data_IF_803781417833
#
_entry.id   IF_803781417833
#
_cell.length_a   1.000
_cell.length_b   1.000
_cell.length_c   1.000
_cell.angle_alpha   90.00
_cell.angle_beta   90.00
_cell.angle_gamma   90.00
#
_symmetry.space_group_name_H-M   'P 1'
#
loop_
_entity.id
_entity.type
_entity.pdbx_description
1 polymer ?
#
# COMPACT_ATOMS: atom_id res chain seq x y z
N UNK A 1 -13.38 -18.53 -2.28
CA UNK A 1 -12.80 -18.96 -2.93
C UNK A 1 -11.27 -18.05 -2.62
N UNK A 2 -10.33 -18.59 -2.06
CA UNK A 2 -8.77 -18.10 -1.67
C UNK A 2 -8.66 -17.35 -3.52
N UNK A 3 -8.46 -15.74 -3.03
CA UNK A 3 -7.76 -15.52 -4.59
C UNK A 3 -6.40 -15.23 -5.09
N UNK A 4 -5.98 -15.91 -5.82
CA UNK A 4 -4.36 -15.94 -5.93
C UNK A 4 -3.39 -14.81 -5.43
N UNK A 5 -2.66 -15.16 -4.78
CA UNK A 5 -1.94 -14.51 -4.24
C UNK A 5 -0.87 -13.61 -5.08
N UNK A 6 -0.60 -12.17 -4.99
CA UNK A 6 -0.13 -11.01 -6.05
C UNK A 6 1.75 -11.77 -5.75
N UNK A 7 2.03 -11.50 -7.21
CA UNK A 7 3.92 -11.69 -6.95
C UNK A 7 4.45 -10.96 -6.24
N UNK A 8 5.32 -11.94 -5.82
CA UNK A 8 6.08 -11.79 -4.63
C UNK A 8 7.87 -10.62 -5.13
N UNK A 9 8.30 -9.32 -4.66
CA UNK A 9 8.98 -8.48 -5.15
C UNK A 9 10.26 -10.06 -5.44
N UNK A 10 10.97 -9.27 -6.86
CA UNK A 10 12.05 -10.30 -7.09
C UNK A 10 13.06 -9.33 -6.65
N UNK A 11 13.14 -8.57 -6.13
CA UNK A 11 14.16 -7.44 -5.58
C UNK A 11 14.20 -6.57 -4.50
N UNK A 12 14.29 -6.51 -4.30
CA UNK A 12 14.63 -5.33 -2.65
C UNK A 12 15.38 -4.27 -3.00
N UNK A 13 15.70 -3.77 -3.74
CA UNK A 13 16.31 -2.56 -4.47
C UNK A 13 15.91 -1.27 -4.55
N UNK A 14 15.96 0.00 -5.62
CA UNK A 14 15.53 1.33 -5.45
C UNK A 14 14.35 0.65 -6.18
N UNK A 15 14.05 -0.49 -7.13
CA UNK A 15 13.27 -0.58 -8.01
C UNK A 15 12.19 -0.69 -7.63
N UNK A 16 11.36 -0.95 -6.18
CA UNK A 16 10.80 -1.19 -5.41
C UNK A 16 9.68 -0.01 -5.52
N UNK A 17 8.24 -0.12 -5.98
CA UNK A 17 7.26 1.22 -5.81
C UNK A 17 6.17 -0.02 -5.08
N UNK A 18 5.46 1.28 -4.34
CA UNK A 18 4.41 0.76 -3.88
C UNK A 18 2.92 1.29 -4.58
N UNK A 19 2.03 0.42 -4.52
CA UNK A 19 0.83 1.17 -5.28
C UNK A 19 0.06 2.49 -4.64
N UNK A 20 -0.30 3.50 -4.84
CA UNK A 20 -0.65 4.98 -4.08
C UNK A 20 -2.23 4.42 -3.98
N UNK A 21 -3.20 3.48 -4.08
CA UNK A 21 -3.79 2.69 -3.58
C UNK A 21 -4.51 2.05 -2.60
N UNK A 22 -3.50 0.93 -2.91
CA UNK A 22 -3.37 -0.54 -2.21
C UNK A 22 -2.43 -1.00 -1.40
N UNK A 23 -1.34 -0.26 -1.42
CA UNK A 23 0.06 -0.52 -0.86
C UNK A 23 0.48 -1.62 -1.12
N UNK A 24 0.02 -2.44 -1.95
CA UNK A 24 1.06 -3.30 -3.23
C UNK A 24 2.51 -2.99 -3.15
N UNK A 25 3.39 -3.78 -3.41
CA UNK A 25 4.63 -3.65 -2.87
C UNK A 25 5.09 -4.41 -3.97
N UNK A 26 6.01 -4.22 -5.52
CA UNK A 26 6.57 -4.99 -6.43
C UNK A 26 7.26 -4.16 -6.49
N UNK A 27 8.52 -4.30 -7.88
CA UNK A 27 9.31 -3.99 -8.76
C UNK A 27 8.64 -3.11 -9.52
N UNK A 28 8.82 -1.96 -10.37
CA UNK A 28 8.59 -1.70 -11.80
C UNK A 28 8.52 -2.38 -12.64
N UNK A 29 9.12 -3.45 -12.86
CA UNK A 29 9.27 -4.13 -14.22
C UNK A 29 7.90 -4.96 -13.96
N UNK A 30 7.67 -5.44 -12.74
CA UNK A 30 6.36 -6.38 -12.09
C UNK A 30 5.49 -5.95 -12.45
N UNK A 31 5.28 -4.17 -11.94
CA UNK A 31 3.93 -3.69 -12.06
C UNK A 31 3.69 -3.31 -13.66
N UNK A 32 4.98 -3.00 -14.51
CA UNK A 32 4.49 -2.83 -16.09
C UNK A 32 4.07 -4.42 -16.63
N UNK A 33 4.48 -5.60 -16.05
CA UNK A 33 4.45 -6.37 -17.06
C UNK A 33 3.00 -6.86 -17.05
N UNK A 34 2.35 -7.48 -14.88
CA UNK A 34 1.23 -7.88 -14.84
C UNK A 34 0.17 -6.68 -13.77
N UNK A 35 0.58 -5.23 -14.11
CA UNK A 35 -0.27 -4.43 -13.39
C UNK A 35 -0.21 -4.92 -11.89
N UNK A 36 -1.23 -4.01 -11.28
CA UNK A 36 -1.76 -4.40 -9.49
C UNK A 36 -2.69 -5.52 -9.77
N UNK A 37 -2.76 -6.39 -8.89
CA UNK A 37 -3.36 -7.32 -8.48
C UNK A 37 -4.68 -6.68 -8.09
N UNK A 38 -4.81 -6.14 -7.01
CA UNK A 38 -5.87 -5.18 -5.92
C UNK A 38 -6.17 -4.19 -6.95
N UNK A 39 -5.76 -3.52 -8.30
CA UNK A 39 -5.86 -2.55 -9.00
C UNK A 39 -5.89 -2.68 -10.29
N UNK A 40 -6.71 -3.20 -10.81
CA UNK A 40 -6.88 -3.99 -12.06
C UNK A 40 -7.02 -2.44 -13.39
N UNK A 41 -8.25 -1.65 -12.33
CA UNK A 41 -8.51 -0.88 -13.44
C UNK A 41 -7.53 0.38 -13.62
N UNK A 42 -6.21 0.40 -12.95
CA UNK A 42 -5.34 1.28 -13.35
C UNK A 42 -4.43 0.73 -14.68
N UNK A 43 -5.11 -0.43 -15.17
CA UNK A 43 -4.09 -0.97 -16.49
C UNK A 43 -2.57 -0.62 -17.07
N UNK A 44 -2.17 -0.64 -15.92
CA UNK A 44 -0.81 -0.60 -16.01
C UNK A 44 0.03 -1.43 -16.92
N UNK A 45 -0.48 -3.01 -16.95
CA UNK A 45 0.36 -3.85 -18.31
C UNK A 45 0.04 -3.22 -19.43
N UNK A 46 -1.11 -2.74 -19.77
CA UNK A 46 -1.64 -2.05 -20.94
C UNK A 46 -1.04 -0.50 -21.10
N UNK A 47 -0.72 0.32 -20.23
CA UNK A 47 -0.21 1.81 -20.56
C UNK A 47 0.35 1.56 -19.25
N UNK A 48 1.59 1.74 -19.41
CA UNK A 48 3.19 1.59 -18.80
C UNK A 48 3.27 2.77 -18.02
N UNK A 49 2.94 4.07 -18.22
CA UNK A 49 3.14 5.69 -18.23
C UNK A 49 2.30 5.30 -17.08
N UNK A 50 1.22 4.88 -16.67
CA UNK A 50 0.20 4.69 -14.96
C UNK A 50 1.06 4.06 -13.91
N UNK A 51 2.22 3.22 -14.45
CA UNK A 51 3.34 2.50 -13.58
C UNK A 51 3.47 3.70 -12.44
N UNK A 52 4.25 4.64 -13.41
CA UNK A 52 4.73 6.18 -12.78
C UNK A 52 3.30 7.02 -11.68
N UNK A 53 2.49 7.00 -12.55
CA UNK A 53 1.40 7.91 -12.05
C UNK A 53 0.47 6.99 -10.44
N UNK A 54 0.94 6.14 -10.67
CA UNK A 54 0.09 5.10 -9.77
C UNK A 54 0.58 4.40 -8.75
N UNK A 55 1.83 5.18 -8.42
CA UNK A 55 3.08 4.01 -7.90
C UNK A 55 4.01 4.93 -7.25
N UNK A 56 4.32 4.77 -6.12
CA UNK A 56 5.66 5.86 -5.60
C UNK A 56 6.70 4.48 -5.36
N UNK A 57 8.09 4.90 -5.55
CA UNK A 57 9.56 4.89 -4.78
C UNK A 57 9.39 4.78 -3.32
N UNK A 58 8.76 6.11 -3.05
CA UNK A 58 9.05 6.61 -1.63
C UNK A 58 8.38 6.36 -0.46
N UNK A 59 8.32 5.29 -0.35
CA UNK A 59 7.01 3.99 0.95
C UNK A 59 7.87 3.97 2.39
N UNK A 60 7.42 3.67 3.36
CA UNK A 60 8.24 3.00 4.79
C UNK A 60 7.89 2.29 4.78
N UNK A 61 8.76 1.19 5.01
CA UNK A 61 8.38 -0.67 5.63
C UNK A 61 7.65 -1.12 4.71
N UNK A 62 7.76 -3.08 5.17
CA UNK A 62 7.52 -3.98 3.85
C UNK A 62 6.68 -4.79 4.72
N UNK A 63 5.48 -5.38 4.57
CA UNK A 63 5.03 -6.29 5.39
C UNK A 63 4.53 -7.33 4.08
N UNK A 64 4.78 -8.83 4.37
CA UNK A 64 4.16 -9.91 3.92
C UNK A 64 3.23 -10.34 4.73
N UNK A 65 1.84 -10.60 4.28
CA UNK A 65 0.65 -10.97 4.11
C UNK A 65 0.23 -11.44 3.66
N UNK A 66 -0.17 -12.99 4.26
CA UNK A 66 -0.16 -14.63 4.10
C UNK A 66 -1.53 -14.35 3.87
N UNK A 67 -2.30 -14.58 4.96
CA UNK A 67 -3.70 -14.33 5.25
C UNK A 67 -4.34 -12.92 5.35
N UNK A 68 -4.73 -12.18 4.45
CA UNK A 68 -4.93 -10.91 5.23
C UNK A 68 -6.49 -10.24 5.74
N UNK A 69 -7.11 -11.90 5.41
CA UNK A 69 -8.87 -11.61 5.90
C UNK A 69 -8.58 -12.08 7.82
N UNK A 70 -7.42 -12.86 8.08
CA UNK A 70 -7.43 -12.83 9.68
C UNK A 70 -6.38 -12.23 10.01
N UNK A 71 -5.37 -11.46 9.30
CA UNK A 71 -4.64 -10.78 10.26
C UNK A 71 -5.20 -9.67 10.61
N UNK A 72 -4.31 -9.73 11.98
CA UNK A 72 -4.73 -8.09 13.03
C UNK A 72 -3.80 -7.17 11.95
N UNK A 73 -2.86 -7.33 11.73
CA UNK A 73 -2.45 -6.20 11.05
C UNK A 73 -2.72 -5.57 9.88
N UNK A 74 -3.17 -6.58 9.24
CA UNK A 74 -3.91 -6.25 8.03
C UNK A 74 -5.11 -5.42 8.10
N UNK A 75 -6.01 -6.05 8.79
CA UNK A 75 -6.97 -5.19 9.55
C UNK A 75 -6.65 -3.93 9.49
N UNK A 76 -5.63 -3.18 10.55
CA UNK A 76 -5.09 -2.25 11.04
C UNK A 76 -4.26 -1.52 9.93
N UNK A 77 -3.88 -2.17 8.76
CA UNK A 77 -3.45 -1.47 7.84
C UNK A 77 -4.97 -1.08 6.80
N UNK A 78 -5.90 -1.59 6.77
CA UNK A 78 -6.82 -1.80 5.91
C UNK A 78 -6.80 -2.57 4.29
N UNK A 79 -5.95 -3.28 4.85
CA UNK A 79 -5.32 -4.18 3.45
C UNK A 79 -6.39 -5.78 3.27
N UNK A 80 -7.24 -5.75 4.54
CA UNK A 80 -7.89 -7.05 4.94
C UNK A 80 -8.42 -7.84 3.62
N UNK A 81 -8.82 -7.23 3.23
CA UNK A 81 -9.80 -7.88 1.54
C UNK A 81 -8.94 -7.43 0.41
N UNK A 82 -7.24 -7.39 0.00
CA UNK A 82 -6.76 -7.68 -0.68
C UNK A 82 -6.02 -8.75 -0.75
N UNK A 83 -5.41 -9.18 -1.90
CA UNK A 83 -4.84 -10.50 -1.86
C UNK A 83 -3.49 -10.59 -1.10
N UNK A 84 -3.53 -12.05 -0.43
CA UNK A 84 -1.83 -12.25 -0.14
C UNK A 84 -0.83 -11.61 -1.08
N UNK A 85 0.35 -10.81 -0.34
CA UNK A 85 1.26 -10.43 -1.18
C UNK A 85 2.08 -9.74 -0.04
N UNK A 86 3.31 -8.63 -0.57
CA UNK A 86 4.12 -7.94 0.09
C UNK A 86 3.42 -6.53 -0.12
N UNK A 87 3.06 -5.66 1.22
CA UNK A 87 1.98 -4.18 1.05
C UNK A 87 3.67 -3.24 1.73
N UNK A 88 3.38 -1.80 1.32
CA UNK A 88 4.11 -1.03 2.58
C UNK A 88 3.13 -0.78 3.63
N UNK A 89 3.85 -0.51 4.74
CA UNK A 89 3.01 0.14 5.81
C UNK A 89 2.69 2.07 5.82
N UNK A 90 3.16 2.33 4.95
CA UNK A 90 3.03 4.22 4.87
C UNK A 90 3.43 4.06 3.47
N UNK A 91 2.76 5.67 2.87
CA UNK A 91 2.73 6.30 1.16
C UNK A 91 2.31 7.47 1.92
N UNK A 92 3.62 8.39 1.39
CA UNK A 92 3.85 10.11 1.69
C UNK A 92 2.61 10.37 0.47
N UNK A 93 3.07 10.00 -0.67
CA UNK A 93 1.86 10.62 -1.85
C UNK A 93 1.13 10.66 -1.89
N UNK A 94 0.11 11.32 -2.93
CA UNK A 94 -1.60 11.77 -3.05
C UNK A 94 -1.32 10.43 -4.54
N UNK A 95 -2.46 10.06 -4.73
CA UNK A 95 -3.12 9.83 -6.19
C UNK A 95 -3.36 10.78 -7.06
N UNK A 96 -2.42 11.09 -8.11
CA UNK A 96 -3.21 11.87 -8.97
C UNK A 96 -4.96 12.21 -9.13
N UNK A 97 -5.23 13.69 -8.72
CA UNK A 97 -7.17 13.98 -8.74
C UNK A 97 -7.60 13.17 -9.89
N UNK A 98 -7.12 13.23 -11.19
CA UNK A 98 -7.78 12.74 -12.58
C UNK A 98 -7.99 11.20 -12.23
N UNK A 99 -7.19 10.50 -11.28
CA UNK A 99 -6.89 8.80 -11.23
C UNK A 99 -7.80 8.96 -10.11
N UNK A 100 -8.14 9.69 -8.92
CA UNK A 100 -8.86 9.63 -7.56
C UNK A 100 -10.72 9.23 -8.49
N UNK A 101 -10.62 9.98 -9.75
CA UNK A 101 -12.42 9.60 -9.87
C UNK A 101 -12.34 8.55 -10.95
N UNK A 102 -11.39 8.14 -10.73
CA UNK A 102 -11.42 6.44 -10.70
C UNK A 102 -12.23 5.39 -10.08
N UNK A 103 -12.17 5.94 -8.78
CA UNK A 103 -12.57 5.71 -7.29
C UNK A 103 -13.56 4.82 -7.13
N UNK A 104 -15.34 5.89 -7.62
CA UNK A 104 -16.19 5.95 -7.58
C UNK A 104 -16.56 6.54 -5.95
N UNK A 105 -17.38 7.16 -5.61
CA UNK A 105 -17.73 7.43 -4.23
C UNK A 105 -17.91 6.58 -2.95
N UNK A 106 -16.46 5.40 -3.40
CA UNK A 106 -16.23 4.13 -2.24
C UNK A 106 -15.68 5.07 -0.95
N UNK A 107 -16.41 5.44 0.16
CA UNK A 107 -16.09 6.58 1.33
C UNK A 107 -14.95 5.68 1.92
N UNK A 108 -13.48 6.05 1.27
CA UNK A 108 -12.76 5.81 2.09
C UNK A 108 -11.58 7.28 2.06
N UNK A 109 -11.88 8.43 2.69
CA UNK A 109 -10.91 9.33 2.58
C UNK A 109 -10.10 8.49 2.80
N UNK A 110 -8.69 8.79 1.72
CA UNK A 110 -7.39 8.22 1.87
C UNK A 110 -6.64 9.06 3.08
N UNK A 111 -7.44 9.18 4.35
CA UNK A 111 -6.56 9.78 5.51
C UNK A 111 -5.46 8.94 5.32
N UNK A 112 -4.32 10.12 4.61
CA UNK A 112 -2.87 10.29 4.88
C UNK A 112 -2.55 9.79 6.11
N UNK A 113 -1.99 8.69 6.15
CA UNK A 113 -1.22 8.19 7.91
C UNK A 113 -0.54 9.13 8.07
N UNK A 114 -0.45 10.33 8.23
CA UNK A 114 0.85 11.32 8.78
C UNK A 114 1.12 10.12 10.17
N UNK A 115 2.00 9.60 10.01
CA UNK A 115 2.50 9.16 11.60
C UNK A 115 3.24 10.31 12.08
N UNK A 116 2.79 11.04 12.89
CA UNK A 116 3.49 11.34 14.20
C UNK A 116 3.60 10.79 15.34
N UNK A 117 5.23 10.65 15.07
CA UNK A 117 5.79 10.34 16.56
C UNK A 117 5.55 10.94 17.72
N UNK A 118 4.54 10.45 18.25
CA UNK A 118 3.81 10.61 19.63
C UNK A 118 4.86 10.07 20.53
N UNK A 119 4.92 10.50 21.74
CA UNK A 119 5.66 9.82 23.06
C UNK A 119 4.82 10.09 23.78
N UNK A 120 4.14 8.76 24.17
CA UNK A 120 3.03 7.91 24.90
C UNK A 120 4.29 7.23 26.23
N UNK A 121 4.10 8.52 27.23
CA UNK A 121 4.74 8.15 28.61
C UNK A 121 4.07 7.16 29.41
N UNK A 122 4.41 5.91 29.65
CA UNK A 122 3.72 4.99 30.06
C UNK A 122 5.60 4.71 31.28
N UNK A 123 5.02 4.82 32.51
CA UNK A 123 5.82 4.35 33.58
C UNK A 123 7.17 5.22 33.27
N UNK A 124 7.29 6.92 32.94
CA UNK A 124 8.43 7.23 32.98
C UNK A 124 9.53 6.74 31.75
N UNK A 125 8.86 5.82 30.92
CA UNK A 125 9.85 5.78 30.09
C UNK A 125 9.16 6.52 28.00
N UNK A 126 9.89 7.66 27.87
CA UNK A 126 9.43 7.40 26.70
C UNK A 126 9.33 5.94 25.51
N UNK A 127 8.17 5.53 25.47
CA UNK A 127 8.16 4.93 24.45
C UNK A 127 7.58 5.25 22.58
N UNK A 128 8.80 4.75 21.68
CA UNK A 128 7.90 5.55 20.42
C UNK A 128 6.13 4.62 20.29
N UNK A 129 5.43 5.73 20.51
CA UNK A 129 4.00 5.41 19.92
C UNK A 129 3.25 5.90 18.58
N UNK A 130 2.89 4.68 18.14
CA UNK A 130 2.77 4.90 16.43
C UNK A 130 1.00 5.14 16.30
N UNK A 131 0.67 6.18 16.49
CA UNK A 131 -0.62 6.71 16.67
C UNK A 131 -1.63 7.85 15.15
N UNK A 132 -2.40 7.22 15.37
CA UNK A 132 -3.15 8.26 14.37
C UNK A 132 -3.98 8.95 15.57
N UNK A 133 -3.84 10.77 14.66
CA UNK A 133 -4.25 11.44 15.31
C UNK A 133 -5.64 11.69 15.19
N UNK A 134 -6.67 12.02 15.70
CA UNK A 134 -8.33 12.00 15.30
C UNK A 134 -8.45 12.25 14.16
#
# INVERSE_FOLDING_TARGET
MASAPAQIPTSFGHELRACLRCRLVKTYDQFRESGCENCPFFKMDEDHERVVECTTPNFNGIISVMDPARSWAARWLRIGRFVPGCYTLAVSEALPEDLQRLLLPVTSKTKHQVWEIGACGIGGHLVPWVGNNP
#
